data_IF_730280141215
#
_entry.id   IF_730280141215
#
_cell.length_a   1.000
_cell.length_b   1.000
_cell.length_c   1.000
_cell.angle_alpha   90.00
_cell.angle_beta   90.00
_cell.angle_gamma   90.00
#
_symmetry.space_group_name_H-M   'P 1'
#
loop_
_entity.id
_entity.type
_entity.pdbx_description
1 polymer ?
#
# COMPACT_ATOMS: atom_id res chain seq x y z
N UNK A 1 -3.50 18.45 -25.66
CA UNK A 1 -3.48 17.44 -26.81
C UNK A 1 -2.63 16.33 -25.63
N UNK A 2 -2.24 15.77 -25.76
CA UNK A 2 -1.43 14.10 -24.51
C UNK A 2 -0.02 14.70 -24.74
N UNK A 3 0.50 14.08 -23.58
CA UNK A 3 2.01 14.85 -23.26
C UNK A 3 2.64 13.57 -23.66
N UNK A 4 3.44 13.72 -24.85
CA UNK A 4 4.13 12.34 -25.09
C UNK A 4 5.58 12.41 -24.95
N UNK A 5 6.04 11.14 -24.41
CA UNK A 5 6.96 11.39 -23.41
C UNK A 5 8.05 9.92 -24.41
N UNK A 6 9.34 10.31 -24.75
CA UNK A 6 10.18 9.73 -25.60
C UNK A 6 11.23 8.90 -24.83
N UNK A 7 10.85 7.44 -24.66
CA UNK A 7 11.77 6.68 -23.23
C UNK A 7 12.75 5.71 -24.31
N UNK A 8 14.02 5.50 -23.20
CA UNK A 8 14.75 4.35 -24.27
C UNK A 8 14.54 3.34 -23.85
N UNK A 9 14.99 1.79 -23.89
CA UNK A 9 14.60 0.55 -23.74
C UNK A 9 14.71 0.42 -22.13
N UNK A 10 16.03 1.25 -21.36
CA UNK A 10 15.82 1.25 -20.12
C UNK A 10 14.66 2.14 -18.98
N UNK A 11 14.79 2.97 -19.28
CA UNK A 11 13.12 3.86 -18.92
C UNK A 11 11.95 3.15 -19.17
N UNK A 12 11.76 2.30 -20.42
CA UNK A 12 10.61 1.55 -20.22
C UNK A 12 10.63 0.59 -19.61
N UNK A 13 11.63 -0.25 -19.22
CA UNK A 13 11.73 -1.24 -18.52
C UNK A 13 11.36 -1.02 -16.53
N UNK A 14 11.75 0.16 -16.65
CA UNK A 14 11.56 0.75 -15.28
C UNK A 14 10.73 1.51 -15.31
N UNK A 15 9.53 1.89 -16.19
CA UNK A 15 8.31 2.30 -16.56
C UNK A 15 7.17 0.87 -16.39
N UNK A 16 7.86 0.04 -17.02
CA UNK A 16 7.04 -1.67 -16.72
C UNK A 16 6.85 -1.71 -15.29
N UNK A 17 7.82 -2.16 -14.44
CA UNK A 17 8.00 -2.45 -13.53
C UNK A 17 7.10 -1.50 -12.57
N UNK A 18 7.45 -0.22 -12.47
CA UNK A 18 6.73 0.61 -11.81
C UNK A 18 4.42 0.63 -12.20
N UNK A 19 4.70 0.43 -13.41
CA UNK A 19 3.50 -0.30 -13.31
C UNK A 19 2.76 -1.21 -13.18
N UNK A 20 3.67 -2.19 -12.77
CA UNK A 20 3.35 -3.13 -12.24
C UNK A 20 3.28 -3.52 -10.78
N UNK A 21 3.55 -2.50 -10.04
CA UNK A 21 3.35 -2.18 -8.70
C UNK A 21 2.17 -0.81 -8.50
N UNK A 22 1.58 -0.23 -9.33
CA UNK A 22 0.58 0.70 -9.27
C UNK A 22 -0.77 -0.12 -9.67
N UNK A 23 -0.24 -0.90 -10.83
CA UNK A 23 -1.70 -2.00 -10.97
C UNK A 23 -1.77 -2.84 -10.38
N UNK A 24 -1.18 -3.95 -11.02
CA UNK A 24 -1.22 -5.52 -10.57
C UNK A 24 -1.01 -5.38 -9.32
N UNK A 25 -0.24 -5.42 -8.92
CA UNK A 25 0.16 -5.67 -7.17
C UNK A 25 -1.13 -4.89 -6.52
N UNK A 26 -1.77 -3.53 -7.00
CA UNK A 26 -2.57 -3.02 -5.82
C UNK A 26 -3.96 -3.84 -6.39
N UNK A 27 -3.88 -4.04 -7.83
CA UNK A 27 -5.21 -4.97 -7.88
C UNK A 27 -5.27 -6.04 -7.52
N UNK A 28 -4.66 -6.82 -6.95
CA UNK A 28 -4.13 -8.47 -6.00
C UNK A 28 -4.37 -7.99 -4.73
N UNK A 29 -4.07 -6.69 -4.11
CA UNK A 29 -4.16 -6.27 -2.71
C UNK A 29 -6.00 -5.76 -2.63
N UNK A 30 -6.65 -5.46 -3.78
CA UNK A 30 -8.16 -5.20 -4.13
C UNK A 30 -9.01 -6.32 -3.83
N UNK A 31 -8.53 -7.63 -4.66
CA UNK A 31 -9.07 -9.08 -4.33
C UNK A 31 -8.59 -9.30 -3.12
N UNK A 32 -7.66 -9.45 -2.26
CA UNK A 32 -7.45 -9.93 -1.18
C UNK A 32 -8.79 -9.12 -0.10
N UNK A 33 -8.97 -8.09 -0.37
CA UNK A 33 -9.70 -7.01 0.18
C UNK A 33 -10.99 -7.54 0.43
N UNK A 34 -11.18 -7.78 -0.79
CA UNK A 34 -12.70 -8.23 -1.60
C UNK A 34 -13.27 -9.71 -0.78
N UNK A 35 -12.23 -10.38 -0.88
CA UNK A 35 -12.13 -12.09 -0.04
C UNK A 35 -12.91 -11.81 1.59
N UNK A 36 -12.23 -10.93 1.81
CA UNK A 36 -12.10 -10.11 3.48
C UNK A 36 -13.49 -9.72 3.83
N UNK A 37 -13.92 -8.88 3.03
CA UNK A 37 -15.33 -8.69 3.16
C UNK A 37 -16.04 -9.47 2.61
N UNK A 38 -16.09 -10.45 1.77
CA UNK A 38 -17.24 -11.40 0.98
C UNK A 38 -17.76 -12.22 2.43
N UNK A 39 -16.28 -12.46 3.20
CA UNK A 39 -16.33 -13.71 4.23
C UNK A 39 -17.68 -13.35 5.31
N UNK A 40 -17.63 -11.97 5.29
CA UNK A 40 -18.06 -10.87 6.26
C UNK A 40 -19.37 -10.85 5.28
N UNK A 41 -20.17 -11.03 4.64
CA UNK A 41 -21.01 -10.83 3.77
C UNK A 41 -21.39 -9.19 3.51
N UNK A 42 -20.07 -8.37 3.21
CA UNK A 42 -19.99 -6.84 3.42
C UNK A 42 -19.97 -7.05 1.93
N UNK A 43 -20.12 -5.53 1.17
CA UNK A 43 -20.32 -5.48 -0.02
C UNK A 43 -18.70 -4.75 -0.01
N UNK A 44 -18.07 -5.07 -1.56
CA UNK A 44 -16.87 -4.12 -1.29
C UNK A 44 -17.02 -2.75 -1.72
N UNK A 45 -18.29 -2.33 -2.38
CA UNK A 45 -18.43 -0.77 -2.60
C UNK A 45 -17.96 0.13 -1.44
N UNK A 46 -17.98 -0.30 -0.16
CA UNK A 46 -17.99 0.48 0.64
C UNK A 46 -16.55 0.46 0.96
N UNK A 47 -15.35 0.40 0.11
CA UNK A 47 -13.82 0.70 -0.31
C UNK A 47 -13.83 1.45 -1.30
N UNK A 48 -14.74 1.44 -1.94
CA UNK A 48 -14.61 2.07 -3.62
C UNK A 48 -14.23 4.05 -2.91
N UNK A 49 -15.13 4.61 -1.98
CA UNK A 49 -14.53 5.80 -1.24
C UNK A 49 -12.92 6.12 -1.31
N UNK A 50 -12.25 5.18 -0.21
CA UNK A 50 -11.48 5.29 0.29
C UNK A 50 -10.35 5.14 -1.09
N UNK A 51 -10.45 3.99 -1.43
CA UNK A 51 -9.81 3.98 -3.14
C UNK A 51 -9.93 5.21 -3.87
N UNK A 52 -10.58 6.13 -3.79
CA UNK A 52 -10.73 7.14 -5.07
C UNK A 52 -10.03 8.17 -4.46
N UNK A 53 -10.30 8.44 -2.83
CA UNK A 53 -9.66 9.30 -1.81
C UNK A 53 -8.19 9.17 -2.09
N UNK A 54 -7.13 7.82 -2.12
CA UNK A 54 -6.36 7.56 -2.01
C UNK A 54 -5.33 8.09 -3.25
N UNK A 55 -5.63 8.17 -4.48
CA UNK A 55 -5.75 8.38 -5.59
C UNK A 55 -5.48 9.59 -6.25
N UNK A 56 -6.70 10.49 -5.64
CA UNK A 56 -7.24 11.66 -5.64
C UNK A 56 -5.73 12.58 -4.89
N UNK A 57 -4.94 12.32 -3.55
CA UNK A 57 -4.30 12.67 -2.91
C UNK A 57 -3.28 12.96 -4.11
N UNK A 58 -2.65 11.84 -4.61
CA UNK A 58 -1.53 12.24 -5.61
C UNK A 58 -1.40 13.12 -6.49
N UNK A 59 -2.64 13.22 -6.67
CA UNK A 59 -2.33 14.56 -7.37
C UNK A 59 -1.90 16.36 -7.05
N UNK A 60 -1.82 15.67 -5.26
CA UNK A 60 -1.39 17.03 -4.77
C UNK A 60 -0.19 17.04 -4.13
N UNK A 61 0.08 16.10 -3.34
CA UNK A 61 0.79 15.32 -2.27
C UNK A 61 1.49 13.92 -2.86
N UNK A 62 2.97 13.84 -2.25
CA UNK A 62 3.97 12.55 -2.39
C UNK A 62 3.14 11.10 -2.54
N UNK A 63 3.27 10.19 -2.59
CA UNK A 63 2.64 8.50 -1.78
C UNK A 63 3.72 8.56 -0.67
N UNK A 64 4.46 9.61 -0.03
CA UNK A 64 5.17 8.91 0.86
C UNK A 64 3.96 10.24 2.06
N UNK A 65 4.31 11.37 1.62
CA UNK A 65 2.88 12.25 2.40
C UNK A 65 1.75 11.59 2.83
N UNK A 66 1.02 11.16 1.71
CA UNK A 66 -0.14 10.37 1.61
C UNK A 66 0.00 9.06 2.53
N UNK A 67 0.65 8.57 2.85
CA UNK A 67 0.67 7.44 3.46
C UNK A 67 0.42 7.80 4.95
N UNK A 68 -0.60 6.66 5.53
CA UNK A 68 -1.26 6.73 6.74
C UNK A 68 -1.42 5.11 7.18
N UNK A 69 -2.08 4.96 8.24
CA UNK A 69 -2.91 3.78 8.68
C UNK A 69 -1.70 3.46 10.16
N UNK A 70 -1.85 1.87 10.30
CA UNK A 70 -1.21 1.82 11.45
C UNK A 70 0.41 1.44 11.58
N UNK A 71 0.64 0.85 10.35
CA UNK A 71 2.37 0.90 10.22
C UNK A 71 3.00 2.10 10.45
N UNK A 72 2.71 3.67 10.19
CA UNK A 72 3.50 4.56 10.04
C UNK A 72 3.28 5.13 11.79
N UNK A 73 1.87 4.91 12.35
CA UNK A 73 1.92 5.30 13.69
C UNK A 73 2.35 3.90 14.69
N UNK A 74 3.07 3.03 13.90
CA UNK A 74 3.50 2.01 15.27
C UNK A 74 2.51 1.10 15.68
N UNK A 75 1.29 1.41 15.42
CA UNK A 75 0.29 0.91 16.48
C UNK A 75 0.30 -0.70 16.39
N UNK A 76 0.85 -0.99 17.16
CA UNK A 76 1.32 -2.79 17.36
C UNK A 76 -0.33 -3.27 17.60
N UNK A 77 -0.78 -2.57 18.53
CA UNK A 77 -2.35 -3.41 19.62
C UNK A 77 -3.06 -3.65 18.01
N UNK A 78 -3.30 -2.48 16.80
CA UNK A 78 -4.36 -3.16 15.29
C UNK A 78 -3.36 -3.87 14.92
N UNK A 79 -2.27 -3.93 14.53
CA UNK A 79 -1.53 -4.76 13.33
C UNK A 79 -1.66 -6.30 14.22
N UNK A 80 -1.65 -6.48 15.53
CA UNK A 80 -1.71 -7.93 16.07
C UNK A 80 -3.02 -8.12 15.62
N UNK A 81 -3.65 -7.30 16.37
CA UNK A 81 -5.89 -7.93 15.81
C UNK A 81 -5.74 -8.32 14.39
N UNK A 82 -4.70 -7.46 13.04
CA UNK A 82 -4.81 -7.72 12.07
C UNK A 82 -4.47 -9.55 11.33
N UNK A 83 -3.33 -9.38 12.21
CA UNK A 83 -2.62 -10.29 12.39
C UNK A 83 -3.34 -11.90 12.59
N UNK A 84 -4.22 -11.23 13.76
CA UNK A 84 -5.16 -12.71 14.26
C UNK A 84 -6.46 -12.95 13.30
N UNK A 85 -6.64 -11.76 12.30
CA UNK A 85 -7.80 -12.01 11.68
C UNK A 85 -7.57 -12.90 10.49
N UNK A 86 -5.97 -12.80 10.14
CA UNK A 86 -5.42 -13.60 8.80
C UNK A 86 -4.65 -14.62 9.27
N UNK A 87 -5.04 -15.57 10.21
CA UNK A 87 -4.74 -16.75 10.71
C UNK A 87 -4.85 -17.94 10.01
N UNK A 88 -5.66 -18.06 9.38
CA UNK A 88 -6.34 -18.98 8.30
C UNK A 88 -5.83 -18.87 7.14
N UNK A 89 -4.80 -16.85 6.66
CA UNK A 89 -4.86 -17.43 5.29
C UNK A 89 -3.14 -16.76 5.79
N UNK A 90 -1.93 -17.84 5.60
CA UNK A 90 -0.85 -17.47 6.04
C UNK A 90 -0.54 -16.76 4.72
N UNK A 91 -0.55 -17.06 3.64
CA UNK A 91 -0.11 -16.27 2.66
C UNK A 91 -0.50 -14.86 2.65
N UNK A 92 -1.65 -14.69 3.20
CA UNK A 92 -2.06 -13.06 3.19
C UNK A 92 -1.71 -12.42 4.17
N UNK A 93 -1.08 -13.39 5.50
CA UNK A 93 -0.40 -12.54 6.78
C UNK A 93 1.11 -12.54 6.53
N UNK A 94 1.63 -13.52 5.48
CA UNK A 94 3.30 -12.86 5.22
C UNK A 94 3.12 -11.49 4.86
N UNK A 95 2.04 -11.34 3.14
CA UNK A 95 1.92 -10.32 2.54
C UNK A 95 1.96 -9.04 3.50
N UNK A 96 1.21 -9.37 4.02
CA UNK A 96 0.83 -7.98 5.22
C UNK A 96 1.57 -7.48 5.61
N UNK A 97 2.41 -8.16 6.66
CA UNK A 97 3.73 -7.98 7.29
C UNK A 97 4.67 -7.85 6.94
N UNK A 98 5.24 -8.33 5.23
CA UNK A 98 5.93 -7.41 4.79
C UNK A 98 5.82 -5.89 4.00
N UNK A 99 4.43 -5.41 3.75
CA UNK A 99 3.95 -4.36 3.49
C UNK A 99 3.72 -3.78 5.00
N UNK A 100 3.69 -3.85 5.56
CA UNK A 100 3.51 -3.33 7.05
C UNK A 100 5.05 -2.88 7.39
N UNK A 101 5.57 -3.85 7.54
CA UNK A 101 6.95 -3.58 7.43
C UNK A 101 7.78 -2.21 6.33
N UNK A 102 7.89 -3.30 5.34
CA UNK A 102 8.24 -1.67 4.37
C UNK A 102 7.73 -0.64 4.50
N UNK A 103 6.39 -0.19 5.11
CA UNK A 103 6.00 1.09 5.48
C UNK A 103 6.54 1.62 6.73
N UNK A 104 6.49 1.12 7.66
CA UNK A 104 7.37 1.35 9.03
C UNK A 104 8.43 1.83 8.67
N UNK A 105 9.68 0.99 8.13
CA UNK A 105 10.74 1.66 7.24
C UNK A 105 10.84 2.73 6.58
N UNK A 106 10.19 3.08 5.98
CA UNK A 106 10.12 4.35 4.86
C UNK A 106 9.53 5.32 5.84
N UNK A 107 8.96 5.26 7.01
CA UNK A 107 8.19 6.28 7.65
C UNK A 107 8.73 6.55 9.09
N UNK A 108 10.16 5.68 9.30
CA UNK A 108 11.08 5.77 10.53
C UNK A 108 11.08 7.86 10.62
N UNK A 109 10.75 8.36 11.68
CA UNK A 109 12.08 9.52 11.52
C UNK A 109 13.30 9.05 11.46
N UNK A 110 14.49 10.02 10.77
CA UNK A 110 15.54 9.78 10.97
C UNK A 110 15.76 9.73 12.19
N UNK A 111 16.71 8.70 12.71
CA UNK A 111 17.05 8.75 14.00
C UNK A 111 18.06 10.24 13.97
N UNK A 112 17.93 11.03 14.74
CA UNK A 112 19.07 12.21 14.27
C UNK A 112 20.36 11.69 15.11
N UNK A 113 21.35 11.21 14.38
CA UNK A 113 23.09 11.38 14.94
C UNK A 113 22.93 12.23 16.02
N UNK A 114 23.37 12.03 16.76
CA UNK A 114 23.80 13.27 17.69
C UNK A 114 25.28 13.94 17.06
N UNK A 115 24.57 15.45 17.40
CA UNK A 115 25.88 16.01 16.93
C UNK A 115 27.20 15.42 17.46
N UNK A 116 28.46 15.06 17.12
CA UNK A 116 29.72 15.18 17.40
C UNK A 116 30.59 15.96 18.01
#
# INVERSE_FOLDING_TARGET
>A
GPKVFRLNDEQRLRLHLAAVFVNNFANHLFRIAWEVLEAERLPFHLLLPLMRETVERLTTISPHEAQTGPAVRNDLRTINRHLALLEDHPEWKALYQILTRSIAQNHKPLERTPPD
#
